data_IF_072143826996
#
_entry.id   IF_072143826996
#
_cell.length_a   1.000
_cell.length_b   1.000
_cell.length_c   1.000
_cell.angle_alpha   90.00
_cell.angle_beta   90.00
_cell.angle_gamma   90.00
#
_symmetry.space_group_name_H-M   'P 1'
#
loop_
_entity.id
_entity.type
_entity.pdbx_description
1 polymer ?
#
# COMPACT_ATOMS: atom_id res chain seq x y z
N UNK A 1 -21.08 26.91 -41.27
CA UNK A 1 -21.84 27.30 -40.31
C UNK A 1 -21.56 26.07 -38.75
N UNK A 2 -20.64 26.64 -38.08
CA UNK A 2 -20.71 25.62 -37.49
C UNK A 2 -21.81 25.60 -36.44
N UNK A 3 -22.08 24.08 -35.84
CA UNK A 3 -23.41 23.53 -35.30
C UNK A 3 -23.04 23.16 -33.95
N UNK A 4 -24.33 23.36 -33.36
CA UNK A 4 -23.76 23.13 -31.64
C UNK A 4 -23.68 21.55 -31.27
N UNK A 5 -23.73 20.88 -32.43
CA UNK A 5 -23.42 19.38 -32.10
C UNK A 5 -22.00 19.08 -32.54
N UNK A 6 -21.42 19.87 -33.71
CA UNK A 6 -19.77 19.88 -33.54
C UNK A 6 -18.87 20.24 -32.24
N UNK A 7 -19.76 21.07 -31.77
CA UNK A 7 -19.11 21.64 -30.47
C UNK A 7 -19.40 20.67 -29.31
N UNK A 8 -20.62 20.11 -29.45
CA UNK A 8 -20.74 19.28 -27.96
C UNK A 8 -19.61 17.91 -28.63
N UNK A 9 -19.54 17.64 -29.68
CA UNK A 9 -18.83 16.64 -30.05
C UNK A 9 -17.23 17.02 -29.92
N UNK A 10 -16.53 18.34 -30.10
CA UNK A 10 -15.73 18.30 -29.61
C UNK A 10 -15.52 20.18 -29.07
N UNK A 11 -15.65 19.93 -27.48
CA UNK A 11 -15.44 21.33 -27.01
C UNK A 11 -14.60 22.48 -27.33
N UNK A 12 -14.43 23.86 -28.26
CA UNK A 12 -13.24 24.49 -28.05
C UNK A 12 -13.80 25.75 -27.76
N UNK A 13 -12.70 26.42 -27.14
CA UNK A 13 -12.80 27.60 -27.13
C UNK A 13 -13.05 28.81 -28.52
N UNK A 14 -12.63 28.36 -29.73
CA UNK A 14 -12.65 29.53 -30.65
C UNK A 14 -14.19 29.13 -30.92
N UNK A 15 -14.60 27.90 -31.26
CA UNK A 15 -15.80 27.41 -31.71
C UNK A 15 -16.96 28.02 -30.94
N UNK A 16 -16.77 28.40 -29.71
CA UNK A 16 -17.54 29.53 -28.41
C UNK A 16 -17.35 30.92 -29.25
N UNK A 17 -16.42 31.61 -29.26
CA UNK A 17 -16.32 32.47 -29.97
C UNK A 17 -17.21 33.02 -31.13
N UNK A 18 -17.39 32.48 -31.94
CA UNK A 18 -18.46 32.30 -32.83
C UNK A 18 -19.66 32.35 -32.86
N UNK A 19 -19.93 31.38 -31.89
CA UNK A 19 -21.46 31.12 -31.37
C UNK A 19 -22.39 32.44 -31.40
N UNK A 20 -23.72 32.09 -32.25
CA UNK A 20 -25.10 32.99 -31.76
C UNK A 20 -25.36 33.24 -30.08
N UNK A 21 -26.36 34.21 -30.12
CA UNK A 21 -26.64 33.77 -28.94
C UNK A 21 -27.57 32.82 -28.16
N UNK A 22 -28.14 32.32 -29.52
CA UNK A 22 -29.20 31.49 -29.50
C UNK A 22 -28.46 30.01 -29.47
N UNK A 23 -27.60 30.22 -29.88
CA UNK A 23 -26.31 28.64 -29.71
C UNK A 23 -25.61 28.51 -28.63
N UNK A 24 -25.19 29.53 -27.78
CA UNK A 24 -24.61 30.02 -26.41
C UNK A 24 -25.79 29.12 -25.33
N UNK A 25 -26.91 29.51 -25.36
CA UNK A 25 -28.28 29.17 -24.89
C UNK A 25 -28.36 27.51 -25.11
N UNK A 26 -27.76 26.73 -26.10
CA UNK A 26 -28.55 25.37 -26.51
C UNK A 26 -27.46 24.50 -25.88
N UNK A 27 -26.18 25.17 -26.11
CA UNK A 27 -24.79 24.51 -25.69
C UNK A 27 -25.10 24.71 -23.92
N UNK A 28 -25.90 25.75 -23.56
CA UNK A 28 -25.66 25.96 -21.86
C UNK A 28 -27.13 24.81 -21.30
N UNK A 29 -27.88 24.86 -22.38
CA UNK A 29 -28.88 23.92 -22.03
C UNK A 29 -28.25 22.66 -22.27
N UNK A 30 -27.41 22.20 -23.00
CA UNK A 30 -26.95 20.44 -23.37
C UNK A 30 -26.18 20.32 -22.05
N UNK A 31 -24.81 21.19 -21.98
CA UNK A 31 -24.11 21.38 -20.77
C UNK A 31 -24.80 21.49 -19.38
N UNK A 32 -26.62 21.89 -19.35
CA UNK A 32 -27.30 21.89 -18.13
C UNK A 32 -26.45 23.23 -17.30
N UNK A 33 -25.84 24.02 -18.16
CA UNK A 33 -25.55 25.62 -17.05
C UNK A 33 -26.63 26.54 -17.03
N UNK A 34 -26.54 26.73 -15.67
CA UNK A 34 -27.90 28.20 -15.16
C UNK A 34 -26.60 29.63 -16.05
N UNK A 35 -27.14 29.92 -16.80
CA UNK A 35 -26.71 31.66 -17.05
C UNK A 35 -27.80 32.47 -16.54
N UNK A 36 -28.94 32.32 -16.08
CA UNK A 36 -29.34 33.06 -15.72
C UNK A 36 -30.34 33.77 -16.77
N UNK A 37 -31.70 34.44 -16.78
CA UNK A 37 -32.38 34.74 -17.35
C UNK A 37 -31.84 36.25 -18.11
N UNK A 38 -31.87 37.28 -19.37
CA UNK A 38 -31.75 37.93 -19.80
C UNK A 38 -29.97 38.74 -19.67
N UNK A 39 -28.97 38.32 -19.99
CA UNK A 39 -27.82 38.53 -19.56
C UNK A 39 -27.52 38.99 -21.51
N UNK A 40 -26.50 39.95 -22.14
CA UNK A 40 -25.96 40.05 -22.99
C UNK A 40 -25.19 38.81 -23.47
N UNK A 41 -25.46 38.86 -24.88
CA UNK A 41 -24.31 37.86 -25.49
C UNK A 41 -22.93 37.51 -24.92
N UNK A 42 -22.57 38.69 -24.90
CA UNK A 42 -21.01 38.44 -24.26
C UNK A 42 -20.84 37.72 -22.73
N UNK A 43 -21.72 37.95 -22.06
CA UNK A 43 -22.17 37.73 -20.48
C UNK A 43 -22.59 35.85 -20.36
N UNK A 44 -23.75 35.69 -21.59
CA UNK A 44 -23.58 34.67 -21.71
C UNK A 44 -22.69 33.83 -22.08
N UNK A 45 -21.80 34.16 -23.04
CA UNK A 45 -20.13 33.34 -23.67
C UNK A 45 -19.02 33.66 -21.89
N UNK A 46 -19.09 34.51 -21.36
CA UNK A 46 -18.02 34.04 -20.59
C UNK A 46 -18.78 33.54 -19.41
N UNK A 47 -20.39 33.33 -18.98
CA UNK A 47 -20.58 32.14 -18.04
C UNK A 47 -20.15 31.02 -18.74
N UNK A 48 -20.51 30.26 -19.76
CA UNK A 48 -20.76 29.04 -20.34
C UNK A 48 -19.19 29.09 -20.51
N UNK A 49 -18.15 29.95 -21.01
CA UNK A 49 -16.80 29.67 -20.80
C UNK A 49 -16.03 29.24 -19.77
N UNK A 50 -16.63 30.00 -18.66
CA UNK A 50 -15.98 29.09 -17.46
C UNK A 50 -16.67 28.22 -16.68
N UNK A 51 -18.07 27.70 -16.75
CA UNK A 51 -17.80 26.85 -16.50
C UNK A 51 -17.92 25.80 -17.19
N UNK A 52 -17.65 25.67 -18.61
CA UNK A 52 -16.83 24.44 -19.62
C UNK A 52 -15.67 24.25 -19.12
N UNK A 53 -14.85 25.86 -18.78
CA UNK A 53 -13.30 25.38 -18.36
C UNK A 53 -13.19 24.61 -16.97
N UNK A 54 -14.26 24.97 -15.58
CA UNK A 54 -14.52 24.44 -14.79
C UNK A 54 -14.76 22.48 -14.81
N UNK A 55 -15.38 22.36 -16.42
CA UNK A 55 -15.88 20.81 -16.42
C UNK A 55 -14.97 20.36 -17.34
N UNK A 56 -13.96 20.72 -17.52
CA UNK A 56 -12.93 20.05 -18.27
C UNK A 56 -13.06 20.17 -19.78
N UNK A 57 -14.07 20.78 -20.22
CA UNK A 57 -15.16 20.46 -21.87
C UNK A 57 -13.71 21.13 -22.36
N UNK A 58 -12.44 22.16 -21.85
CA UNK A 58 -11.48 22.53 -22.84
C UNK A 58 -10.26 22.03 -22.98
N UNK A 59 -9.53 21.64 -23.94
CA UNK A 59 -8.14 21.11 -23.64
C UNK A 59 -7.16 22.25 -23.25
N UNK A 60 -6.98 22.06 -22.06
CA UNK A 60 -6.48 23.85 -21.40
C UNK A 60 -6.56 24.14 -20.02
N UNK A 61 -8.23 23.36 -19.30
CA UNK A 61 -8.97 23.21 -18.23
C UNK A 61 -7.88 23.01 -17.01
N UNK A 62 -6.82 24.03 -16.52
CA UNK A 62 -6.29 24.11 -15.30
C UNK A 62 -5.75 23.21 -14.44
N UNK A 63 -5.44 21.73 -14.97
CA UNK A 63 -4.61 20.88 -15.03
C UNK A 63 -3.83 20.50 -16.34
N UNK A 64 -2.78 21.59 -16.37
CA UNK A 64 -1.56 21.55 -16.86
C UNK A 64 -0.95 20.87 -15.61
N UNK A 65 -0.94 19.78 -15.20
CA UNK A 65 -0.09 18.40 -14.96
C UNK A 65 1.27 18.76 -15.31
N UNK A 66 2.34 19.82 -15.09
CA UNK A 66 3.73 20.09 -15.14
C UNK A 66 4.29 18.91 -14.89
N UNK A 67 4.83 18.16 -15.90
CA UNK A 67 5.46 16.69 -15.43
C UNK A 67 6.95 17.16 -14.64
N UNK A 68 7.28 18.05 -14.47
CA UNK A 68 8.68 18.85 -14.16
C UNK A 68 8.78 19.76 -12.99
N UNK A 69 7.98 19.82 -11.67
CA UNK A 69 8.84 19.87 -10.64
C UNK A 69 8.02 19.40 -9.41
N UNK A 70 9.04 18.67 -8.71
CA UNK A 70 9.05 18.59 -6.89
C UNK A 70 7.99 17.38 -6.76
N UNK A 71 8.40 15.78 -7.07
CA UNK A 71 8.38 15.41 -5.80
C UNK A 71 8.28 15.69 -4.18
N UNK A 72 7.74 16.34 -4.02
CA UNK A 72 7.25 16.05 -1.94
C UNK A 72 5.92 16.56 -2.05
N UNK A 73 5.22 15.43 -0.81
CA UNK A 73 3.91 15.94 -0.42
C UNK A 73 2.42 15.22 -1.02
N UNK A 74 2.76 14.14 -1.73
CA UNK A 74 1.27 12.95 -2.09
C UNK A 74 0.59 13.13 -0.46
N UNK A 75 -0.03 13.83 0.17
CA UNK A 75 -1.74 13.59 0.46
C UNK A 75 -2.19 14.80 0.83
N UNK A 76 -3.39 15.22 0.54
CA UNK A 76 -4.19 16.29 0.12
C UNK A 76 -5.38 16.55 -0.90
N UNK A 77 -4.85 16.18 -1.48
CA UNK A 77 -6.05 16.52 -2.77
C UNK A 77 -6.94 15.24 -3.14
N UNK A 78 -7.67 15.05 -1.79
CA UNK A 78 -9.05 14.44 -2.94
C UNK A 78 -10.30 14.94 -2.25
N UNK A 79 -10.69 15.76 -2.86
CA UNK A 79 -11.93 16.49 -2.91
C UNK A 79 -12.65 17.23 -3.94
N UNK A 80 -12.18 17.79 -4.87
CA UNK A 80 -12.63 18.91 -5.73
C UNK A 80 -13.09 18.03 -6.81
N UNK A 81 -14.42 17.73 -7.23
CA UNK A 81 -15.35 16.65 -7.92
C UNK A 81 -16.18 15.54 -7.47
N UNK A 82 -16.04 14.85 -6.40
CA UNK A 82 -16.53 14.10 -6.08
C UNK A 82 -17.71 13.94 -5.63
N UNK A 83 -18.99 13.20 -5.83
CA UNK A 83 -20.58 13.10 -5.50
C UNK A 83 -19.95 12.75 -4.15
N UNK A 84 -20.90 13.30 -2.89
CA UNK A 84 -21.46 12.58 -1.79
C UNK A 84 -21.18 10.95 -1.53
N UNK A 85 -22.01 10.47 -2.31
CA UNK A 85 -22.07 8.76 -2.90
C UNK A 85 -20.69 8.21 -3.32
N UNK A 86 -19.46 9.15 -4.16
CA UNK A 86 -18.31 8.77 -4.28
C UNK A 86 -17.39 8.74 -3.32
N UNK A 87 -17.50 10.02 -1.93
CA UNK A 87 -16.86 10.54 -1.19
C UNK A 87 -16.59 8.95 -0.30
N UNK A 88 -18.05 8.91 0.10
CA UNK A 88 -18.30 7.44 1.04
C UNK A 88 -18.04 6.23 0.57
N UNK A 89 -18.75 6.01 -0.49
CA UNK A 89 -17.75 4.60 -1.31
C UNK A 89 -16.28 4.55 -0.87
N UNK A 90 -15.27 5.81 -1.10
CA UNK A 90 -14.13 5.74 -1.51
C UNK A 90 -13.90 5.84 0.41
N UNK A 91 -14.36 6.40 1.32
CA UNK A 91 -13.82 6.09 3.13
C UNK A 91 -14.18 4.53 3.57
N UNK A 92 -15.54 3.85 2.58
CA UNK A 92 -15.58 2.58 3.02
C UNK A 92 -14.60 1.76 2.41
N UNK A 93 -14.11 1.74 1.09
CA UNK A 93 -13.01 1.24 0.74
C UNK A 93 -11.64 1.13 1.83
N UNK A 94 -11.89 2.28 1.79
CA UNK A 94 -10.55 2.44 2.58
C UNK A 94 -10.29 2.01 4.00
N UNK A 95 -11.32 1.74 4.79
CA UNK A 95 -11.76 1.28 5.93
C UNK A 95 -11.25 0.07 6.17
N UNK A 96 -12.30 -0.81 4.91
CA UNK A 96 -12.17 -2.21 4.37
C UNK A 96 -10.48 -2.71 4.19
N UNK A 97 -10.19 -1.72 3.32
CA UNK A 97 -7.88 -1.83 3.47
C UNK A 97 -7.42 -1.91 4.68
N UNK A 98 -7.70 -1.07 5.38
CA UNK A 98 -7.44 -1.23 6.88
C UNK A 98 -7.73 -2.28 7.72
N UNK A 99 -9.13 -2.92 8.13
CA UNK A 99 -9.22 -3.76 8.89
C UNK A 99 -8.96 -5.17 7.95
N UNK A 100 -8.66 -5.48 6.15
CA UNK A 100 -8.05 -6.61 6.12
C UNK A 100 -6.63 -6.51 6.70
N UNK A 101 -5.94 -5.40 6.61
CA UNK A 101 -4.41 -5.15 6.97
C UNK A 101 -4.53 -5.75 8.55
N UNK A 102 -5.18 -5.36 9.19
CA UNK A 102 -5.29 -5.44 10.67
C UNK A 102 -4.91 -6.59 10.91
N UNK A 103 -6.62 -7.49 10.11
CA UNK A 103 -6.63 -8.66 10.22
C UNK A 103 -5.65 -10.01 9.94
N UNK A 104 -4.55 -9.42 8.73
CA UNK A 104 -4.07 -10.53 8.07
C UNK A 104 -2.36 -10.29 9.27
N UNK A 105 -2.07 -8.85 9.32
CA UNK A 105 -0.78 -9.05 10.64
C UNK A 105 -1.16 -9.61 11.98
N UNK A 106 -2.40 -9.83 12.39
CA UNK A 106 -2.71 -10.36 13.39
C UNK A 106 -3.06 -12.21 13.31
N UNK A 107 -3.29 -12.65 11.82
CA UNK A 107 -2.98 -14.16 11.69
C UNK A 107 -1.10 -14.23 11.78
N UNK A 108 -0.64 -13.44 10.91
CA UNK A 108 0.62 -13.44 11.30
C UNK A 108 1.11 -13.37 12.56
N UNK A 109 1.05 -12.45 13.26
CA UNK A 109 1.15 -12.61 14.52
C UNK A 109 1.13 -14.09 15.55
N UNK A 110 -0.49 -14.72 15.17
CA UNK A 110 -0.48 -16.03 15.50
C UNK A 110 0.47 -16.76 15.39
N UNK A 111 0.11 -16.89 13.95
CA UNK A 111 1.46 -17.85 13.57
C UNK A 111 2.84 -18.17 13.68
N UNK A 112 3.06 -16.82 13.93
CA UNK A 112 4.65 -16.96 14.85
C UNK A 112 4.46 -17.10 16.12
N UNK A 113 3.58 -16.94 16.76
CA UNK A 113 3.67 -17.41 18.18
C UNK A 113 3.53 -18.94 18.18
N UNK A 114 2.79 -19.68 17.53
CA UNK A 114 2.25 -20.48 17.53
C UNK A 114 3.97 -21.62 16.58
N UNK A 115 4.70 -21.20 15.83
CA UNK A 115 5.88 -21.33 15.32
C UNK A 115 6.79 -21.32 16.49
N UNK A 116 6.79 -19.93 17.66
CA UNK A 116 7.82 -20.17 18.67
C UNK A 116 6.86 -21.39 19.61
N UNK A 117 6.14 -21.51 19.75
CA UNK A 117 5.48 -22.38 20.98
C UNK A 117 6.01 -24.13 19.93
N UNK A 118 6.20 -24.31 19.55
CA UNK A 118 6.04 -25.35 18.80
C UNK A 118 7.92 -25.69 19.29
N UNK A 119 8.85 -24.82 18.25
CA UNK A 119 10.57 -24.44 19.15
C UNK A 119 10.54 -24.62 20.33
N UNK A 120 9.64 -24.20 21.14
CA UNK A 120 10.14 -24.27 22.38
C UNK A 120 9.68 -25.74 22.67
N UNK A 121 8.56 -26.09 22.51
CA UNK A 121 7.95 -27.45 22.81
C UNK A 121 8.95 -28.68 22.00
N UNK A 122 9.58 -28.85 20.80
CA UNK A 122 10.81 -29.25 20.23
C UNK A 122 12.20 -29.11 19.94
N UNK A 123 12.19 -28.10 21.35
CA UNK A 123 13.48 -27.85 22.23
C UNK A 123 13.88 -29.28 22.79
N UNK A 124 14.98 -30.38 22.19
CA UNK A 124 14.71 -32.06 23.15
C UNK A 124 15.08 -31.47 24.87
N UNK A 125 14.37 -31.62 25.82
CA UNK A 125 14.48 -31.85 26.85
C UNK A 125 16.08 -31.93 27.01
N UNK A 126 16.70 -31.07 28.03
CA UNK A 126 18.19 -30.81 27.78
C UNK A 126 18.54 -32.31 27.58
N UNK A 127 19.85 -32.81 26.59
CA UNK A 127 20.80 -33.42 26.53
C UNK A 127 21.53 -33.41 27.93
N UNK A 128 21.13 -34.78 29.02
CA UNK A 128 21.94 -34.60 30.14
C UNK A 128 23.15 -34.38 30.15
N UNK A 129 23.39 -33.52 30.66
CA UNK A 129 25.00 -33.04 30.37
C UNK A 129 25.63 -34.30 31.21
N UNK A 130 26.34 -35.07 30.62
CA UNK A 130 26.79 -36.07 31.41
C UNK A 130 28.25 -35.70 31.51
N UNK A 131 28.52 -35.34 32.37
CA UNK A 131 29.54 -34.61 33.24
C UNK A 131 30.52 -34.99 33.23
N UNK A 132 31.60 -34.07 31.74
CA UNK A 132 33.15 -35.14 31.48
C UNK A 132 34.11 -35.69 32.62
N UNK A 133 33.62 -35.19 34.12
CA UNK A 133 33.74 -36.08 35.36
C UNK A 133 33.55 -37.53 35.42
N UNK A 134 32.32 -37.92 34.53
CA UNK A 134 31.88 -39.14 34.85
C UNK A 134 32.26 -40.15 33.71
N UNK A 135 33.38 -39.91 32.71
CA UNK A 135 34.05 -40.55 32.02
C UNK A 135 35.40 -41.04 32.29
N UNK A 136 35.72 -41.84 32.33
CA UNK A 136 37.24 -42.41 32.06
C UNK A 136 38.28 -41.81 31.43
N UNK A 137 38.77 -40.84 31.35
CA UNK A 137 40.31 -40.28 30.31
C UNK A 137 40.74 -41.18 29.67
N UNK A 138 40.97 -42.29 30.00
CA UNK A 138 41.84 -43.85 29.86
C UNK A 138 41.00 -44.19 28.79
N UNK A 139 39.84 -45.01 29.36
CA UNK A 139 39.19 -46.29 28.55
C UNK A 139 37.94 -45.74 28.26
N UNK A 140 37.18 -44.52 28.43
CA UNK A 140 35.98 -43.58 28.14
C UNK A 140 34.75 -44.40 28.83
N UNK A 141 34.96 -45.30 29.65
CA UNK A 141 33.79 -45.99 30.49
C UNK A 141 33.66 -45.05 31.66
N UNK A 142 32.23 -45.30 31.90
CA UNK A 142 31.59 -44.53 32.79
C UNK A 142 31.48 -45.37 34.48
N UNK A 143 31.77 -44.29 35.17
CA UNK A 143 31.41 -44.85 36.73
C UNK A 143 33.23 -44.92 37.30
N UNK A 144 34.08 -44.22 36.86
CA UNK A 144 35.23 -44.39 37.54
C UNK A 144 36.13 -43.31 36.80
N UNK A 145 37.24 -42.91 37.24
CA UNK A 145 38.17 -42.09 36.93
C UNK A 145 39.43 -42.57 36.29
N UNK A 146 40.52 -41.81 35.88
CA UNK A 146 41.33 -42.52 35.23
C UNK A 146 42.31 -43.45 36.35
N UNK A 147 42.88 -42.68 37.33
CA UNK A 147 43.41 -43.56 38.67
C UNK A 147 42.73 -44.59 38.71
N UNK A 148 41.42 -45.28 38.48
CA UNK A 148 40.43 -46.49 39.24
C UNK A 148 40.52 -47.08 37.99
N UNK A 149 40.74 -47.10 36.72
CA UNK A 149 40.72 -47.80 35.30
C UNK A 149 41.21 -49.22 35.58
N UNK A 150 40.45 -50.20 35.79
CA UNK A 150 40.96 -51.69 35.68
C UNK A 150 41.94 -51.47 34.28
N UNK A 151 41.72 -51.16 33.70
CA UNK A 151 42.77 -51.18 32.14
C UNK A 151 44.00 -50.30 31.89
N UNK A 152 43.71 -49.25 32.82
CA UNK A 152 45.18 -48.49 33.61
C UNK A 152 46.38 -49.24 34.56
N UNK A 153 45.16 -49.72 35.27
CA UNK A 153 45.82 -50.29 36.32
C UNK A 153 46.72 -51.86 35.64
N UNK A 154 46.16 -52.18 35.03
CA UNK A 154 46.68 -53.59 34.02
C UNK A 154 47.22 -52.80 32.76
N UNK A 155 47.58 -52.18 32.40
CA UNK A 155 48.68 -51.32 31.78
C UNK A 155 50.37 -50.98 32.32
N UNK A 156 49.84 -50.63 33.53
CA UNK A 156 51.38 -50.29 34.20
C UNK A 156 52.12 -51.01 35.02
N UNK A 157 51.20 -52.42 34.99
CA UNK A 157 51.71 -53.54 35.77
C UNK A 157 52.61 -54.57 34.70
N UNK A 158 52.43 -54.15 33.14
CA UNK A 158 53.29 -54.95 31.87
C UNK A 158 53.91 -53.77 31.48
N UNK A 159 54.09 -52.90 31.55
CA UNK A 159 55.64 -51.95 31.69
C UNK A 159 56.55 -51.57 33.12
N UNK A 160 56.40 -52.50 34.03
CA UNK A 160 57.41 -52.52 34.80
C UNK A 160 58.48 -53.59 35.13
N UNK A 161 58.55 -54.31 34.08
CA UNK A 161 59.45 -55.69 33.96
C UNK A 161 60.60 -55.55 32.96
N UNK A 162 61.33 -54.81 33.13
CA UNK A 162 62.86 -54.61 32.57
C UNK A 162 64.28 -55.17 33.65
#
# INVERSE_FOLDING_TARGET
MESVEDFVRAPSEELLEGFSREQLICVAEHFHLDVGDKRLKENIRGIVKANLFELGAFKGGKYTVDPSRDSVNMSGCRDAGLTFEQRKELLLLQTEMEKLAVEKMRGEVEIKRLELEERRLNLPAGQPRVDPSEVCDFCRGRGHWKADCPKAKASRGNNGGQ
#
